data_IF_914609524600
#
_entry.id   IF_914609524600
#
_cell.length_a   1.000
_cell.length_b   1.000
_cell.length_c   1.000
_cell.angle_alpha   90.00
_cell.angle_beta   90.00
_cell.angle_gamma   90.00
#
_symmetry.space_group_name_H-M   'P 1'
#
loop_
_entity.id
_entity.type
_entity.pdbx_description
1 polymer ?
#
# COMPACT_ATOMS: atom_id res chain seq x y z
N UNK A 1 7.67 -33.10 -43.43
CA UNK A 1 8.50 -31.97 -42.98
C UNK A 1 7.83 -30.82 -41.70
N UNK A 2 8.32 -30.82 -40.18
CA UNK A 2 7.82 -30.55 -39.16
C UNK A 2 7.20 -29.35 -38.99
N UNK A 3 5.86 -29.27 -38.20
CA UNK A 3 5.56 -28.12 -37.72
C UNK A 3 6.88 -27.66 -36.59
N UNK A 4 7.00 -26.26 -36.98
CA UNK A 4 7.80 -25.27 -36.36
C UNK A 4 7.01 -25.05 -34.91
N UNK A 5 7.44 -25.58 -33.91
CA UNK A 5 7.31 -25.16 -32.50
C UNK A 5 7.53 -23.63 -32.02
N UNK A 6 6.42 -23.01 -32.26
CA UNK A 6 6.32 -21.49 -31.56
C UNK A 6 6.86 -21.50 -30.11
N UNK A 7 8.38 -21.96 -29.66
CA UNK A 7 8.48 -21.43 -28.16
C UNK A 7 8.19 -19.74 -27.81
N UNK A 8 7.12 -19.71 -27.46
CA UNK A 8 6.73 -18.54 -26.29
C UNK A 8 7.60 -18.56 -25.05
N UNK A 9 8.54 -17.75 -25.47
CA UNK A 9 9.55 -17.41 -24.14
C UNK A 9 8.68 -16.65 -23.25
N UNK A 10 8.27 -16.83 -22.35
CA UNK A 10 7.50 -16.56 -20.72
C UNK A 10 9.00 -16.14 -20.32
N UNK A 11 9.52 -14.68 -20.44
CA UNK A 11 10.32 -14.36 -19.60
C UNK A 11 9.76 -12.97 -18.93
N UNK A 12 8.33 -13.26 -18.08
CA UNK A 12 8.04 -11.92 -18.03
C UNK A 12 7.88 -11.87 -16.78
N UNK A 13 8.03 -13.19 -16.05
CA UNK A 13 7.30 -13.16 -14.44
C UNK A 13 8.63 -13.70 -13.60
N UNK A 14 9.62 -13.94 -14.06
CA UNK A 14 10.85 -14.43 -13.01
C UNK A 14 11.75 -13.79 -12.05
N UNK A 15 11.34 -12.46 -12.03
CA UNK A 15 11.91 -11.57 -10.85
C UNK A 15 11.06 -11.00 -10.05
N UNK A 16 10.00 -11.24 -9.79
CA UNK A 16 8.82 -11.15 -8.62
C UNK A 16 9.03 -12.08 -7.91
N UNK A 17 9.31 -12.99 -8.52
CA UNK A 17 9.46 -14.59 -7.29
C UNK A 17 10.85 -15.05 -6.64
N UNK A 18 11.52 -13.81 -7.37
CA UNK A 18 12.87 -14.77 -6.97
C UNK A 18 13.58 -13.33 -5.44
N UNK A 19 12.72 -12.36 -5.68
CA UNK A 19 13.36 -11.24 -4.53
C UNK A 19 12.40 -11.71 -3.37
N UNK A 20 11.10 -11.73 -3.43
CA UNK A 20 10.63 -12.80 -2.23
C UNK A 20 11.04 -13.83 -1.40
N UNK A 21 11.01 -14.66 -2.17
CA UNK A 21 11.87 -15.77 -1.66
C UNK A 21 13.23 -15.49 -0.52
N UNK A 22 13.83 -14.44 -1.55
CA UNK A 22 15.32 -13.89 -0.33
C UNK A 22 14.83 -13.66 0.87
N UNK A 23 13.77 -12.70 0.63
CA UNK A 23 13.22 -12.34 1.44
C UNK A 23 12.28 -12.92 2.92
N UNK A 24 11.41 -14.00 2.30
CA UNK A 24 11.56 -15.16 3.31
C UNK A 24 12.05 -16.05 4.23
N UNK A 25 13.42 -16.44 2.91
CA UNK A 25 14.47 -17.36 3.48
C UNK A 25 14.89 -16.65 4.94
N UNK A 26 16.29 -14.96 4.52
CA UNK A 26 17.08 -14.43 5.19
C UNK A 26 16.77 -13.21 5.83
N UNK A 27 15.40 -12.71 5.47
CA UNK A 27 15.07 -11.58 6.13
C UNK A 27 13.56 -11.62 7.25
N UNK A 28 12.62 -12.49 6.80
CA UNK A 28 11.47 -12.24 7.08
C UNK A 28 11.59 -13.03 8.76
N UNK A 29 12.57 -13.81 8.93
CA UNK A 29 12.83 -13.83 11.09
C UNK A 29 12.58 -12.64 12.10
N UNK A 30 13.03 -11.79 11.42
CA UNK A 30 13.54 -10.53 12.08
C UNK A 30 12.74 -9.78 11.44
N UNK A 31 12.62 -9.35 10.17
CA UNK A 31 11.68 -8.18 9.20
C UNK A 31 9.94 -8.97 9.59
N UNK A 32 9.21 -8.89 10.07
CA UNK A 32 7.70 -9.36 9.94
C UNK A 32 7.19 -8.95 8.76
N UNK A 33 6.53 -9.52 7.99
CA UNK A 33 5.75 -9.12 6.44
C UNK A 33 4.77 -7.93 6.74
N UNK A 34 3.95 -7.64 6.27
CA UNK A 34 3.04 -6.90 6.38
C UNK A 34 2.22 -6.78 7.69
N UNK A 35 2.04 -5.79 8.36
CA UNK A 35 1.35 -5.39 9.02
C UNK A 35 0.47 -3.94 9.31
N UNK A 36 -0.31 -4.24 9.16
CA UNK A 36 -1.02 -2.68 9.21
C UNK A 36 -0.57 -1.58 10.35
N UNK A 37 -0.79 -0.22 9.92
CA UNK A 37 0.29 0.55 10.47
C UNK A 37 -0.49 1.03 11.47
N UNK A 38 -1.84 1.26 11.82
CA UNK A 38 -2.63 1.49 13.18
C UNK A 38 -2.06 -0.05 14.20
N UNK A 39 -1.97 -1.22 14.07
CA UNK A 39 -2.04 -1.94 14.65
C UNK A 39 -0.43 -1.70 14.99
N UNK A 40 0.42 -1.53 14.13
CA UNK A 40 2.03 -1.07 14.82
C UNK A 40 1.89 -0.16 15.28
N UNK A 41 1.30 0.94 15.29
CA UNK A 41 1.48 2.65 16.27
C UNK A 41 0.60 1.74 17.27
N UNK A 42 -0.47 1.20 17.45
CA UNK A 42 -1.27 0.55 19.04
C UNK A 42 0.43 0.10 19.85
N UNK A 43 0.93 -1.57 18.94
CA UNK A 43 1.68 -1.93 19.68
C UNK A 43 3.20 -1.39 20.37
N UNK A 44 3.55 -0.03 19.74
CA UNK A 44 4.95 0.85 20.21
C UNK A 44 3.75 2.00 20.82
N UNK A 45 2.41 2.84 21.10
CA UNK A 45 2.47 3.56 21.69
C UNK A 45 1.69 3.24 22.82
N UNK A 46 1.07 2.43 23.12
CA UNK A 46 -0.30 1.92 23.97
C UNK A 46 0.42 0.57 24.12
N UNK A 47 1.32 -0.37 23.67
CA UNK A 47 1.71 -1.42 24.37
C UNK A 47 3.17 -1.67 24.55
N UNK A 48 4.31 -0.36 24.53
CA UNK A 48 5.35 -0.59 24.43
C UNK A 48 6.33 -2.01 23.87
N UNK A 49 5.99 -1.66 22.72
CA UNK A 49 6.31 -3.38 21.43
C UNK A 49 5.52 -4.49 22.70
N UNK A 50 4.88 -5.00 23.72
CA UNK A 50 4.85 -6.25 23.88
C UNK A 50 3.73 -6.51 23.46
N UNK A 51 2.76 -6.05 22.40
CA UNK A 51 1.52 -7.00 21.28
C UNK A 51 2.44 -7.38 20.38
N UNK A 52 3.03 -6.62 19.82
CA UNK A 52 3.36 -7.64 18.26
C UNK A 52 5.29 -8.17 18.66
N UNK A 53 5.66 -7.80 19.71
CA UNK A 53 7.04 -7.71 19.96
C UNK A 53 7.90 -8.22 18.74
N UNK A 54 7.99 -6.65 18.02
CA UNK A 54 8.65 -6.38 16.70
C UNK A 54 9.92 -6.67 17.64
N UNK A 55 11.45 -7.44 16.53
CA UNK A 55 12.66 -7.19 16.88
C UNK A 55 13.16 -6.12 15.65
N UNK A 56 12.55 -5.60 14.27
CA UNK A 56 12.97 -5.09 13.34
C UNK A 56 11.91 -4.29 12.76
N UNK A 57 12.23 -3.25 11.89
CA UNK A 57 10.87 -2.96 11.13
C UNK A 57 10.13 -4.07 10.46
N UNK A 58 8.79 -3.80 10.03
CA UNK A 58 8.14 -4.80 9.48
C UNK A 58 8.62 -4.35 7.70
N UNK A 59 7.91 -4.94 6.73
CA UNK A 59 8.40 -5.23 5.47
C UNK A 59 7.47 -3.57 4.94
N UNK A 60 6.26 -3.12 5.34
CA UNK A 60 5.55 -1.91 4.78
C UNK A 60 6.10 -0.61 5.37
N UNK A 61 7.10 -0.73 6.81
CA UNK A 61 7.99 -0.21 7.59
C UNK A 61 9.19 0.09 6.62
N UNK A 62 9.77 -0.81 6.51
CA UNK A 62 11.24 -0.67 5.18
C UNK A 62 10.97 -0.02 4.12
N UNK A 63 9.62 -0.46 3.49
CA UNK A 63 9.50 0.13 2.00
C UNK A 63 9.42 1.69 2.05
N UNK A 64 8.52 1.86 3.05
CA UNK A 64 8.03 3.44 2.98
C UNK A 64 9.21 4.25 3.30
N UNK A 65 10.26 3.70 4.52
CA UNK A 65 11.31 5.02 5.20
C UNK A 65 12.16 4.72 4.22
N UNK A 66 12.17 3.98 3.62
CA UNK A 66 13.60 3.51 2.59
C UNK A 66 13.08 4.48 1.03
N UNK A 67 11.87 4.71 1.06
CA UNK A 67 11.03 5.53 -0.44
C UNK A 67 11.10 6.71 -0.12
N UNK A 68 11.73 7.09 1.11
CA UNK A 68 10.59 8.89 2.01
C UNK A 68 12.31 9.24 2.37
N UNK A 69 13.04 8.34 2.74
CA UNK A 69 14.44 9.43 3.30
C UNK A 69 15.83 8.99 2.53
N UNK A 70 16.18 8.49 1.52
CA UNK A 70 16.95 8.08 0.28
C UNK A 70 16.73 8.63 -0.57
N UNK A 71 17.48 9.32 -1.59
CA UNK A 71 17.36 9.89 -2.84
C UNK A 71 15.65 11.33 -2.46
N UNK A 72 15.78 11.64 -3.92
CA UNK A 72 14.75 12.43 -4.37
C UNK A 72 13.86 11.89 -4.39
N UNK A 73 12.45 12.03 -3.68
CA UNK A 73 11.19 10.69 -4.14
C UNK A 73 10.35 11.28 -5.17
N UNK A 74 10.63 12.43 -5.77
CA UNK A 74 9.81 12.98 -6.88
C UNK A 74 10.98 13.12 -8.29
N UNK A 75 12.58 12.36 -8.15
CA UNK A 75 13.52 12.19 -9.33
C UNK A 75 12.73 11.48 -10.14
N UNK A 76 13.60 10.82 -11.31
CA UNK A 76 13.64 9.77 -11.80
C UNK A 76 13.24 8.52 -10.90
N UNK A 77 12.33 7.83 -11.18
CA UNK A 77 12.08 6.30 -10.43
C UNK A 77 13.11 5.68 -10.78
N UNK A 78 13.90 5.00 -11.67
CA UNK A 78 14.90 4.18 -12.14
C UNK A 78 15.95 4.35 -11.12
N UNK A 79 16.55 5.63 -10.80
CA UNK A 79 17.58 6.59 -10.14
C UNK A 79 17.07 6.40 -8.48
N UNK A 80 16.33 6.74 -8.10
CA UNK A 80 15.71 6.00 -6.87
C UNK A 80 15.84 4.94 -6.48
N UNK A 81 14.98 4.14 -7.40
CA UNK A 81 14.92 2.67 -7.22
C UNK A 81 16.50 1.95 -6.92
N UNK A 82 17.71 2.55 -7.65
CA UNK A 82 18.94 2.30 -7.41
C UNK A 82 19.54 2.68 -6.13
N UNK A 83 19.21 3.85 -5.81
CA UNK A 83 20.16 4.39 -4.44
C UNK A 83 19.25 3.82 -3.28
N UNK A 84 18.17 3.22 -3.79
CA UNK A 84 17.94 2.32 -2.49
C UNK A 84 18.20 1.09 -2.16
N UNK A 85 18.25 0.61 -3.53
CA UNK A 85 19.35 -0.61 -3.59
C UNK A 85 20.41 -0.71 -3.18
N UNK A 86 21.57 0.70 -3.35
CA UNK A 86 22.72 0.88 -2.78
C UNK A 86 22.87 0.86 -1.75
N UNK A 87 21.89 1.35 -0.94
CA UNK A 87 21.64 2.10 0.48
C UNK A 87 21.35 0.34 1.38
N UNK A 88 20.19 0.01 1.21
CA UNK A 88 19.69 -1.74 1.27
C UNK A 88 21.49 -2.57 1.24
N UNK A 89 21.89 -2.71 -0.01
CA UNK A 89 22.86 -3.48 0.17
C UNK A 89 24.28 -3.44 1.02
N UNK A 90 24.62 -1.96 1.11
CA UNK A 90 25.84 -1.53 1.94
C UNK A 90 25.36 -1.68 3.85
N UNK A 91 23.74 -1.59 3.60
CA UNK A 91 23.15 -1.83 5.19
C UNK A 91 23.52 -3.07 6.10
N UNK A 92 22.58 -3.84 4.75
CA UNK A 92 22.97 -5.81 5.07
C UNK A 92 24.08 -6.54 4.88
N UNK A 93 24.97 -5.89 4.54
CA UNK A 93 26.47 -6.34 4.58
C UNK A 93 27.38 -5.17 5.50
N UNK A 94 27.03 -3.89 6.33
CA UNK A 94 27.57 -3.60 6.92
C UNK A 94 26.61 -2.43 7.80
N UNK A 95 25.66 -3.11 8.62
CA UNK A 95 24.96 -2.94 9.42
C UNK A 95 25.41 -1.58 10.52
N UNK A 96 24.71 -0.39 10.36
CA UNK A 96 25.20 0.80 11.26
C UNK A 96 24.29 1.47 11.79
N UNK A 97 24.03 1.59 13.16
CA UNK A 97 22.93 1.86 14.09
C UNK A 97 22.72 3.65 13.84
N UNK A 98 24.08 4.58 13.56
CA UNK A 98 23.71 5.83 13.26
C UNK A 98 23.22 5.50 11.66
N UNK A 99 23.74 4.82 11.13
CA UNK A 99 22.96 5.02 9.61
C UNK A 99 21.25 4.76 9.29
N UNK A 100 21.08 4.12 10.46
CA UNK A 100 19.30 3.69 10.07
C UNK A 100 18.73 4.92 10.48
N UNK A 101 17.93 4.47 9.31
CA UNK A 101 16.73 5.90 8.46
C UNK A 101 15.31 5.08 9.58
N UNK A 102 15.38 4.80 10.51
CA UNK A 102 14.49 4.75 11.74
C UNK A 102 14.45 5.92 12.57
N UNK A 103 13.25 6.24 12.91
CA UNK A 103 13.21 7.22 14.16
C UNK A 103 13.51 6.26 15.59
N UNK A 104 14.18 7.39 16.31
CA UNK A 104 14.85 7.48 17.14
C UNK A 104 13.97 6.77 18.45
N UNK A 105 13.18 6.90 18.56
CA UNK A 105 12.12 6.35 19.67
C UNK A 105 11.42 4.93 19.24
N UNK A 106 11.83 4.22 18.20
CA UNK A 106 11.52 3.36 17.36
C UNK A 106 12.61 2.67 17.91
N UNK A 107 13.80 2.72 17.28
CA UNK A 107 15.18 1.98 17.37
C UNK A 107 15.71 1.93 18.63
N UNK A 108 15.07 2.48 19.67
CA UNK A 108 15.24 1.87 21.52
C UNK A 108 14.23 0.86 21.45
N UNK A 109 13.76 0.30 20.89
CA UNK A 109 13.48 -0.97 20.50
C UNK A 109 13.87 -2.22 20.11
N UNK A 110 14.44 -2.03 19.16
CA UNK A 110 15.52 -2.58 18.15
C UNK A 110 17.03 -2.75 18.54
N UNK A 111 17.63 -3.66 18.46
CA UNK A 111 18.70 -4.03 18.05
C UNK A 111 19.75 -3.73 16.77
N UNK A 112 21.03 -3.27 16.90
CA UNK A 112 21.25 -3.20 15.42
C UNK A 112 21.40 -4.12 14.56
N UNK A 113 20.93 -4.63 13.52
CA UNK A 113 20.86 -5.44 12.61
C UNK A 113 22.39 -6.43 12.64
N UNK A 114 21.97 -7.65 12.56
CA UNK A 114 23.41 -8.78 12.01
C UNK A 114 23.81 -8.41 10.87
N UNK A 115 25.11 -8.39 10.66
CA UNK A 115 25.77 -8.31 9.17
C UNK A 115 25.30 -9.61 8.71
N UNK A 116 25.03 -9.34 7.03
CA UNK A 116 24.94 -11.22 6.49
C UNK A 116 26.00 -11.13 5.27
N UNK A 117 26.88 -9.76 5.74
CA UNK A 117 28.83 -10.71 4.95
C UNK A 117 28.87 -12.09 4.95
N UNK A 118 29.09 -12.25 3.44
CA UNK A 118 28.90 -13.53 3.41
C UNK A 118 27.75 -14.86 3.43
N UNK A 119 27.26 -14.34 3.54
CA UNK A 119 25.54 -15.07 3.69
C UNK A 119 24.24 -14.80 2.38
N UNK A 120 24.71 -13.41 1.76
CA UNK A 120 24.23 -13.13 0.94
C UNK A 120 24.78 -12.69 -0.27
N UNK A 121 24.39 -13.19 -1.45
CA UNK A 121 25.13 -13.00 -2.79
C UNK A 121 24.83 -11.75 -3.27
N UNK A 122 25.36 -11.00 -4.01
CA UNK A 122 24.75 -10.04 -5.15
C UNK A 122 23.77 -9.94 -4.96
N UNK A 123 23.40 -10.77 -6.14
CA UNK A 123 21.94 -11.03 -7.27
C UNK A 123 20.79 -11.11 -6.32
N UNK A 124 21.14 -12.15 -4.97
CA UNK A 124 20.12 -12.27 -4.01
C UNK A 124 19.89 -10.92 -3.38
N UNK A 125 20.99 -10.02 -3.01
CA UNK A 125 21.22 -8.18 -2.50
C UNK A 125 20.38 -7.10 -3.37
N UNK A 126 20.66 -7.41 -4.77
CA UNK A 126 19.57 -6.67 -5.46
C UNK A 126 18.00 -7.12 -5.40
N UNK A 127 17.60 -8.57 -5.80
CA UNK A 127 16.38 -8.99 -5.73
C UNK A 127 15.90 -9.02 -4.45
N UNK A 128 16.30 -8.86 -3.15
CA UNK A 128 15.33 -8.41 -2.10
C UNK A 128 15.17 -6.82 -2.19
N UNK A 129 16.52 -6.81 -2.67
CA UNK A 129 16.44 -4.70 -2.50
C UNK A 129 15.37 -4.55 -3.21
N UNK A 130 15.30 -4.84 -4.93
CA UNK A 130 14.26 -4.88 -5.56
C UNK A 130 12.40 -5.10 -4.95
N UNK A 131 12.68 -5.65 -4.18
CA UNK A 131 11.32 -6.62 -3.50
C UNK A 131 10.80 -5.64 -2.75
N UNK A 132 11.85 -5.08 -1.73
CA UNK A 132 11.34 -4.29 -0.23
C UNK A 132 11.12 -3.02 -0.73
N UNK A 133 11.86 -2.79 -2.04
CA UNK A 133 11.45 -1.46 -2.54
C UNK A 133 9.78 -1.26 -2.94
N UNK A 134 10.25 -2.07 -3.76
CA UNK A 134 8.41 -2.24 -4.95
C UNK A 134 7.51 -3.06 -3.73
N UNK A 135 7.69 -3.30 -2.75
CA UNK A 135 6.66 -3.99 -1.62
C UNK A 135 5.54 -2.68 -2.02
N UNK A 136 4.60 -3.55 -2.46
CA UNK A 136 2.86 -2.37 -1.62
C UNK A 136 2.77 -3.61 -1.50
N UNK A 137 1.24 -3.59 0.06
CA UNK A 137 0.58 -4.16 0.20
C UNK A 137 -0.70 -4.71 -1.31
N UNK A 138 -0.79 -4.97 -2.16
CA UNK A 138 -1.49 -5.78 -2.88
C UNK A 138 -3.09 -5.55 -1.73
N UNK A 139 -3.62 -4.05 -1.58
CA UNK A 139 -4.57 -3.73 -1.88
C UNK A 139 -4.97 -4.34 -3.85
N UNK A 140 -5.94 -5.02 -3.54
CA UNK A 140 -6.28 -5.79 -5.21
C UNK A 140 -6.14 -4.06 -5.68
N UNK A 141 -4.74 -4.45 -6.39
CA UNK A 141 -5.28 -3.65 -7.95
C UNK A 141 -6.42 -4.12 -8.53
N UNK A 142 -7.32 -3.23 -8.44
CA UNK A 142 -8.47 -2.96 -9.52
C UNK A 142 -7.78 -1.91 -10.26
N UNK A 143 -7.29 -2.72 -11.28
CA UNK A 143 -7.36 -1.65 -12.80
C UNK A 143 -7.73 -0.74 -12.44
N UNK A 144 -6.89 0.38 -12.78
CA UNK A 144 -7.38 1.84 -12.60
C UNK A 144 -8.57 2.49 -14.04
N UNK A 145 -9.88 2.45 -13.65
CA UNK A 145 -10.93 2.09 -14.63
C UNK A 145 -11.22 3.49 -14.83
N UNK A 146 -10.73 3.70 -15.87
CA UNK A 146 -11.04 5.32 -16.68
C UNK A 146 -12.43 4.78 -16.84
N UNK A 147 -13.43 6.05 -17.28
CA UNK A 147 -14.26 6.34 -17.34
C UNK A 147 -15.31 4.97 -17.68
N UNK A 148 -15.36 4.21 -17.96
CA UNK A 148 -16.14 2.89 -18.13
C UNK A 148 -16.57 2.39 -16.26
N UNK A 149 -15.14 2.39 -15.61
CA UNK A 149 -15.88 1.96 -14.01
C UNK A 149 -16.77 2.53 -13.50
N UNK A 150 -17.32 4.13 -13.36
CA UNK A 150 -18.48 4.33 -12.73
C UNK A 150 -20.16 3.15 -13.08
N UNK A 151 -20.28 3.33 -15.35
CA UNK A 151 -21.28 2.73 -15.38
C UNK A 151 -21.29 1.36 -15.09
N UNK A 152 -19.97 0.69 -15.05
CA UNK A 152 -19.96 -0.62 -14.61
C UNK A 152 -20.33 -0.57 -12.78
N UNK A 153 -19.59 0.09 -12.20
CA UNK A 153 -20.02 0.28 -11.09
C UNK A 153 -21.67 0.62 -10.78
N UNK A 154 -21.84 1.17 -11.01
CA UNK A 154 -23.74 1.48 -11.22
C UNK A 154 -24.22 0.70 -11.28
N UNK A 155 -24.14 -0.40 -11.99
CA UNK A 155 -24.55 -1.65 -13.13
C UNK A 155 -24.71 -3.01 -11.76
N UNK A 156 -23.58 -2.74 -11.09
CA UNK A 156 -23.22 -4.02 -10.37
C UNK A 156 -24.34 -3.17 -8.99
N UNK A 157 -23.82 -1.94 -8.52
CA UNK A 157 -24.77 -1.66 -7.59
C UNK A 157 -26.30 -1.89 -7.54
N UNK A 158 -26.76 -1.75 -8.60
CA UNK A 158 -28.19 -1.67 -8.96
C UNK A 158 -28.37 -3.23 -9.09
N UNK A 159 -27.62 -4.27 -9.50
CA UNK A 159 -27.83 -5.56 -8.79
C UNK A 159 -27.70 -5.97 -7.48
N UNK A 160 -26.50 -5.61 -6.82
CA UNK A 160 -26.14 -5.80 -5.22
C UNK A 160 -26.74 -4.96 -4.23
N UNK A 161 -27.74 -4.05 -4.60
CA UNK A 161 -28.24 -3.10 -3.90
C UNK A 161 -26.90 -2.64 -2.48
N UNK A 162 -26.18 -2.40 -3.55
CA UNK A 162 -24.68 -1.56 -2.74
C UNK A 162 -24.51 -0.35 -3.27
N UNK A 163 -23.62 0.50 -2.03
CA UNK A 163 -23.26 1.83 -2.50
C UNK A 163 -21.96 1.72 -3.11
N UNK A 164 -21.72 3.10 -4.39
CA UNK A 164 -20.67 2.80 -4.99
C UNK A 164 -19.90 4.08 -3.84
N UNK A 165 -18.73 3.93 -3.69
CA UNK A 165 -17.90 4.32 -2.63
C UNK A 165 -16.59 5.16 -3.73
N UNK A 166 -16.56 6.18 -4.34
CA UNK A 166 -15.77 6.36 -4.85
C UNK A 166 -14.94 7.46 -4.10
N UNK A 167 -13.42 6.74 -4.31
CA UNK A 167 -12.15 7.77 -3.41
C UNK A 167 -11.50 8.66 -4.39
N UNK A 168 -11.99 9.49 -4.58
CA UNK A 168 -10.81 11.01 -5.31
C UNK A 168 -9.15 10.89 -4.85
N UNK A 169 -8.45 11.12 -5.36
CA UNK A 169 -7.73 11.07 -5.19
C UNK A 169 -6.64 11.53 -6.35
N UNK A 170 -4.80 12.18 -6.26
CA UNK A 170 -4.16 11.94 -7.08
C UNK A 170 -2.43 11.21 -6.44
N UNK A 171 -2.03 10.91 -7.78
CA UNK A 171 -0.53 9.45 -7.28
C UNK A 171 0.25 10.55 -6.69
N UNK A 172 0.15 11.64 -6.11
CA UNK A 172 0.92 12.52 -5.44
C UNK A 172 0.21 12.58 -4.21
N UNK A 173 -0.58 12.15 -3.39
CA UNK A 173 -1.52 12.69 -2.63
C UNK A 173 -0.25 11.80 -1.00
N UNK A 174 0.51 12.25 -0.52
CA UNK A 174 0.59 12.08 0.98
C UNK A 174 -0.87 11.25 1.98
N UNK A 175 -1.87 11.75 2.01
CA UNK A 175 -2.94 11.24 2.87
C UNK A 175 -3.86 10.76 2.33
N UNK A 176 -3.38 10.29 0.55
CA UNK A 176 -4.36 9.10 0.25
C UNK A 176 -3.59 7.75 0.30
N UNK A 177 -2.38 8.05 0.11
CA UNK A 177 -1.29 6.88 0.78
C UNK A 177 -1.52 6.54 2.39
N UNK A 178 -1.62 7.26 3.17
CA UNK A 178 -1.99 7.26 4.44
C UNK A 178 -3.57 6.54 4.70
N UNK A 179 -3.96 6.99 4.08
CA UNK A 179 -6.06 6.56 4.35
C UNK A 179 -5.60 5.09 4.07
N UNK A 180 -5.17 4.42 2.67
CA UNK A 180 -4.73 3.48 2.67
C UNK A 180 -4.24 2.48 3.24
N UNK A 181 -3.17 2.85 4.27
CA UNK A 181 -1.84 2.28 4.47
C UNK A 181 -2.45 1.89 6.47
N UNK A 182 -3.22 3.08 6.97
CA UNK A 182 -3.70 2.88 8.16
C UNK A 182 -5.54 2.38 8.63
N UNK A 183 -6.31 2.79 7.40
CA UNK A 183 -7.79 2.90 7.27
C UNK A 183 -8.13 1.77 6.53
N UNK A 184 -8.42 1.77 4.95
CA UNK A 184 -8.44 1.32 4.13
C UNK A 184 -8.20 -0.21 4.11
N UNK A 185 -7.05 -0.89 4.75
CA UNK A 185 -6.75 -2.52 4.97
C UNK A 185 -7.16 -2.92 6.40
N UNK A 186 -8.34 -2.55 7.09
CA UNK A 186 -8.30 -2.18 8.64
C UNK A 186 -9.12 -3.56 8.30
N UNK A 187 -9.19 -4.88 8.81
CA UNK A 187 -10.46 -5.82 8.90
C UNK A 187 -11.44 -5.45 8.76
N UNK A 188 -12.08 -4.53 10.25
CA UNK A 188 -13.29 -4.22 9.55
C UNK A 188 -13.95 -3.24 8.75
N UNK A 189 -12.93 -2.37 7.88
CA UNK A 189 -13.25 -1.30 6.75
C UNK A 189 -13.55 -2.19 5.94
N UNK A 190 -12.61 -3.33 5.78
CA UNK A 190 -12.73 -3.81 4.45
C UNK A 190 -14.01 -4.40 4.57
N UNK A 191 -14.36 -5.46 5.65
CA UNK A 191 -15.19 -6.36 5.76
C UNK A 191 -16.57 -5.29 5.56
N UNK A 192 -17.00 -4.20 5.91
CA UNK A 192 -17.81 -3.28 5.91
C UNK A 192 -18.29 -2.94 4.19
N UNK A 193 -16.70 -2.61 3.85
CA UNK A 193 -17.15 -2.21 2.26
C UNK A 193 -17.22 -3.81 1.29
N UNK A 194 -16.83 -4.89 1.82
CA UNK A 194 -16.84 -5.81 0.84
C UNK A 194 -18.70 -6.73 0.72
N UNK A 195 -18.83 -5.83 2.19
CA UNK A 195 -20.56 -5.75 2.21
C UNK A 195 -21.51 -5.24 1.79
N UNK A 196 -21.32 -3.93 1.83
CA UNK A 196 -22.57 -2.76 1.69
C UNK A 196 -21.87 -1.70 0.74
N UNK A 197 -20.81 -2.22 -0.27
CA UNK A 197 -19.76 -1.00 -0.98
C UNK A 197 -19.55 -1.79 -2.52
N UNK A 198 -18.97 -0.68 -3.03
CA UNK A 198 -18.40 -1.07 -4.30
C UNK A 198 -16.85 0.11 -4.29
N UNK A 199 -15.90 -0.11 -4.06
CA UNK A 199 -15.02 0.79 -3.91
C UNK A 199 -14.76 1.05 -5.36
N UNK A 200 -14.34 2.57 -5.42
CA UNK A 200 -13.68 3.00 -6.56
C UNK A 200 -12.82 4.05 -6.67
N UNK A 201 -11.28 3.99 -6.94
CA UNK A 201 -10.31 4.89 -7.04
C UNK A 201 -10.60 6.23 -8.49
N UNK A 202 -10.36 7.05 -8.45
CA UNK A 202 -10.92 7.88 -9.21
C UNK A 202 -9.08 8.80 -9.13
N UNK A 203 -8.42 8.93 -10.14
CA UNK A 203 -7.31 9.77 -10.19
C UNK A 203 -7.84 10.73 -10.92
N UNK A 204 -8.30 12.15 -10.07
CA UNK A 204 -8.68 13.49 -10.63
C UNK A 204 -7.92 14.41 -11.32
N UNK A 205 -6.66 13.84 -11.38
CA UNK A 205 -5.30 14.68 -12.57
C UNK A 205 -5.32 14.21 -13.52
N UNK A 206 -6.11 12.77 -13.95
CA UNK A 206 -6.14 12.22 -15.49
C UNK A 206 -7.77 12.46 -15.55
N UNK A 207 -8.37 12.38 -14.45
CA UNK A 207 -9.86 11.74 -14.76
C UNK A 207 -11.25 12.57 -14.07
N UNK A 208 -12.02 12.85 -14.84
CA UNK A 208 -13.16 13.94 -13.99
C UNK A 208 -13.62 12.69 -13.27
N UNK A 209 -14.47 13.52 -12.19
CA UNK A 209 -15.77 12.95 -11.43
C UNK A 209 -16.88 12.61 -12.15
N UNK A 210 -17.58 11.81 -11.86
CA UNK A 210 -18.49 11.33 -12.62
C UNK A 210 -19.90 12.52 -12.06
N UNK A 211 -21.26 12.34 -12.70
CA UNK A 211 -22.13 13.29 -12.18
C UNK A 211 -22.09 14.64 -12.26
N UNK A 212 -20.81 15.12 -12.85
CA UNK A 212 -20.94 16.45 -12.89
C UNK A 212 -20.05 16.98 -11.65
N UNK A 213 -19.83 15.71 -10.32
CA UNK A 213 -18.92 16.49 -9.18
C UNK A 213 -18.03 16.69 -9.54
N UNK A 214 -17.28 17.66 -8.74
CA UNK A 214 -16.05 18.45 -8.58
C UNK A 214 -14.96 18.22 -6.87
N UNK A 215 -14.01 17.84 -6.56
CA UNK A 215 -13.37 17.97 -5.54
C UNK A 215 -12.47 18.90 -5.26
N UNK A 216 -11.77 19.96 -4.83
CA UNK A 216 -10.77 20.02 -4.50
C UNK A 216 -9.65 19.47 -3.59
N UNK A 217 -10.22 18.88 -3.15
CA UNK A 217 -9.08 18.10 -1.84
C UNK A 217 -9.16 16.75 -2.23
N UNK A 218 -7.84 15.97 -1.43
CA UNK A 218 -7.91 14.75 -1.69
C UNK A 218 -7.00 14.04 -0.75
N UNK A 219 -7.37 13.03 -0.11
CA UNK A 219 -8.61 12.41 -0.50
C UNK A 219 -9.76 12.82 -0.66
N UNK A 220 -10.96 12.60 -1.36
CA UNK A 220 -12.30 12.97 -0.58
C UNK A 220 -13.13 11.52 -1.34
N UNK A 221 -13.82 11.22 -0.23
CA UNK A 221 -14.84 10.27 -0.47
C UNK A 221 -16.28 10.60 -0.86
N UNK A 222 -16.52 10.22 -1.61
CA UNK A 222 -18.17 10.35 -2.31
C UNK A 222 -18.60 9.15 -2.46
N UNK A 223 -19.77 9.06 -1.75
CA UNK A 223 -21.11 8.06 -1.60
C UNK A 223 -22.32 8.00 -2.18
N UNK A 224 -22.14 7.28 -3.50
CA UNK A 224 -23.35 7.10 -4.56
C UNK A 224 -24.57 6.11 -4.36
N UNK A 225 -25.56 5.85 -4.06
CA UNK A 225 -26.59 4.99 -4.26
C UNK A 225 -27.12 4.44 -5.61
N UNK A 226 -27.30 3.21 -5.83
CA UNK A 226 -27.69 2.21 -7.07
C UNK A 226 -28.54 3.48 -7.84
N UNK A 227 -29.17 4.47 -7.76
CA UNK A 227 -29.41 5.39 -8.54
C UNK A 227 -29.44 6.68 -8.84
N UNK A 228 -27.62 6.53 -9.03
CA UNK A 228 -26.71 7.73 -9.02
C UNK A 228 -27.07 8.70 -7.93
N UNK A 229 -27.69 8.85 -7.22
CA UNK A 229 -27.81 9.93 -5.97
C UNK A 229 -26.60 9.88 -5.17
N UNK A 230 -26.10 11.22 -5.16
CA UNK A 230 -24.87 11.36 -4.03
C UNK A 230 -25.51 11.40 -2.59
N UNK A 231 -25.39 10.24 -1.69
CA UNK A 231 -25.59 10.24 -0.40
C UNK A 231 -24.47 11.23 0.51
N UNK A 232 -23.84 11.14 -0.13
CA UNK A 232 -22.14 11.79 0.93
C UNK A 232 -21.39 12.20 0.25
N UNK A 233 -20.62 13.43 0.65
CA UNK A 233 -19.36 14.02 -0.08
C UNK A 233 -17.98 14.65 0.80
N UNK A 234 -17.17 14.06 1.06
CA UNK A 234 -16.44 13.64 2.55
C UNK A 234 -14.90 14.14 2.03
N UNK A 235 -14.32 15.20 2.24
CA UNK A 235 -13.02 15.50 1.90
C UNK A 235 -12.46 15.03 3.25
N UNK A 236 -10.83 14.58 2.73
CA UNK A 236 -9.95 14.60 3.80
C UNK A 236 -9.42 13.21 3.87
N UNK A 237 -8.53 12.93 4.98
CA UNK A 237 -7.67 11.60 6.07
C UNK A 237 -8.36 11.16 7.08
N UNK A 238 -9.35 10.50 7.43
CA UNK A 238 -9.73 9.73 8.61
C UNK A 238 -8.94 9.10 9.70
N UNK A 239 -9.40 8.75 10.69
CA UNK A 239 -9.18 7.53 11.40
C UNK A 239 -9.98 6.44 11.49
N UNK A 240 -9.54 5.49 11.59
CA UNK A 240 -10.29 3.70 11.38
C UNK A 240 -12.10 4.48 12.06
N UNK A 241 -11.92 4.95 13.50
CA UNK A 241 -12.85 4.67 13.67
C UNK A 241 -14.30 5.60 12.74
N UNK A 242 -13.42 7.10 12.79
CA UNK A 242 -14.41 8.10 11.81
C UNK A 242 -15.03 7.35 10.82
N UNK A 243 -14.06 6.66 10.08
CA UNK A 243 -13.94 6.20 8.81
C UNK A 243 -15.52 5.10 8.81
N UNK A 244 -15.30 4.47 10.02
CA UNK A 244 -16.87 3.22 10.20
C UNK A 244 -17.78 3.97 10.41
N UNK A 245 -18.08 5.40 11.34
CA UNK A 245 -18.96 5.99 11.46
C UNK A 245 -19.84 6.78 10.00
N UNK A 246 -18.41 7.28 9.26
CA UNK A 246 -18.63 7.47 7.99
C UNK A 246 -19.68 6.80 7.06
N UNK A 247 -18.80 5.63 6.99
CA UNK A 247 -19.52 4.14 6.12
C UNK A 247 -21.28 3.64 6.47
N UNK A 248 -21.10 3.95 8.09
CA UNK A 248 -22.17 3.58 8.75
C UNK A 248 -23.38 4.16 8.48
N UNK A 249 -22.98 5.92 8.29
CA UNK A 249 -24.19 7.01 7.56
C UNK A 249 -24.35 6.95 6.50
N UNK A 250 -23.44 6.87 5.38
CA UNK A 250 -23.63 6.70 4.02
C UNK A 250 -24.82 5.36 3.69
N UNK A 251 -24.54 3.64 4.77
CA UNK A 251 -25.96 3.05 4.78
C UNK A 251 -26.93 3.37 5.35
N UNK A 252 -27.00 4.18 6.50
CA UNK A 252 -28.28 4.88 6.92
C UNK A 252 -29.31 5.86 5.42
N UNK A 253 -28.29 6.89 5.08
CA UNK A 253 -28.52 7.64 3.84
C UNK A 253 -29.06 6.76 2.58
N UNK A 254 -29.13 5.57 2.42
CA UNK A 254 -29.53 4.85 1.34
C UNK A 254 -30.54 4.41 1.69
N UNK A 255 -31.34 4.45 2.87
CA UNK A 255 -32.83 3.79 3.17
C UNK A 255 -33.79 5.20 3.33
#
# INVERSE_FOLDING_TARGET
MKPLLSMLLYVGMLFGTEGQEVYEKKCASCHQGYIPMSKIKENFQEHNNTLLKLTAPTLNQLSYRLKQRIGEPKGDNDIHRMEVAAFVGEYVLHPDREKSLCLDDVMQHFQTMPSLQGKVTEEELEAVSAYIYDFEKESAEEDGVQYEGFEQALQQAKKAHKIIMIKAMTKDCHFCRKMEREVLVEKEVVDLLEKDFIPLTIDISTTGLPLGLKTELTPSFIFIDENAKVLLNIPGSWNKTDFLEILKEAKRKQR
#
